data_IF_890831378669
#
_entry.id   IF_890831378669
#
_cell.length_a   1.000
_cell.length_b   1.000
_cell.length_c   1.000
_cell.angle_alpha   90.00
_cell.angle_beta   90.00
_cell.angle_gamma   90.00
#
_symmetry.space_group_name_H-M   'P 1'
#
loop_
_entity.id
_entity.type
_entity.pdbx_description
1 polymer ?
#
# COMPACT_ATOMS: atom_id res chain seq x y z
N UNK A 1 1.49 19.41 -27.34
CA UNK A 1 1.73 17.71 -27.58
C UNK A 1 2.86 17.47 -26.53
N UNK A 2 4.15 17.75 -27.17
CA UNK A 2 5.51 17.08 -27.03
C UNK A 2 5.34 16.71 -24.91
N UNK A 3 5.23 17.89 -24.24
CA UNK A 3 4.75 17.52 -22.83
C UNK A 3 4.29 16.27 -22.43
N UNK A 4 3.52 16.08 -22.61
CA UNK A 4 2.01 15.33 -22.93
C UNK A 4 2.76 13.54 -23.43
N UNK A 5 3.11 13.67 -24.07
CA UNK A 5 4.04 12.65 -24.42
C UNK A 5 5.41 11.95 -23.84
N UNK A 6 5.77 13.07 -23.74
CA UNK A 6 7.03 12.78 -22.74
C UNK A 6 6.56 12.43 -21.04
N UNK A 7 5.35 12.98 -20.80
CA UNK A 7 4.88 12.55 -19.59
C UNK A 7 4.10 11.39 -19.49
N UNK A 8 3.64 10.66 -20.75
CA UNK A 8 3.23 9.14 -20.68
C UNK A 8 4.42 8.12 -21.10
N UNK A 9 5.35 8.43 -21.91
CA UNK A 9 6.26 7.78 -21.54
C UNK A 9 6.92 7.36 -20.29
N UNK A 10 7.40 8.32 -19.43
CA UNK A 10 7.40 8.39 -18.06
C UNK A 10 6.93 7.12 -17.26
N UNK A 11 5.70 7.45 -17.44
CA UNK A 11 4.77 6.66 -16.69
C UNK A 11 4.74 5.38 -17.17
N UNK A 12 4.72 4.90 -18.31
CA UNK A 12 4.89 3.76 -18.79
C UNK A 12 6.39 2.77 -18.50
N UNK A 13 7.24 3.64 -18.79
CA UNK A 13 9.02 3.70 -17.96
C UNK A 13 8.29 2.82 -16.30
N UNK A 14 7.84 3.52 -15.54
CA UNK A 14 7.45 3.68 -13.95
C UNK A 14 6.99 2.06 -14.17
N UNK A 15 5.91 2.05 -14.89
CA UNK A 15 4.60 0.95 -14.48
C UNK A 15 5.60 0.02 -15.04
N UNK A 16 6.41 -0.13 -15.98
CA UNK A 16 7.19 -1.41 -15.85
C UNK A 16 8.03 -1.90 -15.23
N UNK A 17 9.06 -0.49 -14.93
CA UNK A 17 9.82 -0.99 -14.00
C UNK A 17 9.58 -1.35 -12.59
N UNK A 18 7.93 -1.05 -12.06
CA UNK A 18 7.51 -1.48 -11.03
C UNK A 18 6.84 -2.88 -11.20
N UNK A 19 6.66 -3.27 -12.22
CA UNK A 19 6.20 -4.55 -12.58
C UNK A 19 7.27 -5.77 -12.13
N UNK A 20 8.38 -5.35 -12.54
CA UNK A 20 9.69 -6.16 -12.52
C UNK A 20 10.17 -5.99 -10.78
N UNK A 21 10.40 -5.28 -9.99
CA UNK A 21 10.37 -4.53 -8.80
C UNK A 21 9.34 -4.04 -8.27
N UNK A 22 8.43 -4.35 -7.51
CA UNK A 22 7.40 -3.90 -6.76
C UNK A 22 8.16 -2.89 -5.83
N UNK A 23 8.04 -1.45 -6.26
CA UNK A 23 9.22 -0.60 -5.47
C UNK A 23 8.48 -0.47 -3.99
N UNK A 24 7.16 -0.24 -3.64
CA UNK A 24 6.99 -0.67 -2.70
C UNK A 24 7.32 -1.62 -1.28
N UNK A 25 7.38 -3.08 -1.78
CA UNK A 25 7.43 -3.96 -1.06
C UNK A 25 8.95 -4.09 -1.09
N UNK A 26 10.00 -3.81 -2.48
CA UNK A 26 11.10 -4.39 -2.50
C UNK A 26 12.34 -3.34 -2.28
N UNK A 27 11.89 -2.64 -1.19
CA UNK A 27 13.43 -1.32 -1.35
C UNK A 27 14.72 -1.95 -1.07
N UNK A 28 15.17 -3.18 -0.77
CA UNK A 28 16.11 -3.47 -0.69
C UNK A 28 16.89 -4.37 -1.72
N UNK A 29 15.84 -4.80 -2.46
CA UNK A 29 16.22 -5.23 -4.04
C UNK A 29 16.28 -4.56 -4.62
N UNK A 30 16.05 -3.07 -4.90
CA UNK A 30 16.08 -1.82 -5.00
C UNK A 30 17.77 -1.36 -5.25
N UNK A 31 17.62 -1.19 -3.56
CA UNK A 31 19.11 -1.05 -2.95
C UNK A 31 20.75 -1.65 -3.54
N UNK A 32 20.08 -3.09 -3.71
CA UNK A 32 21.03 -3.40 -4.06
C UNK A 32 21.41 -3.68 -5.34
N UNK A 33 20.72 -3.38 -6.36
CA UNK A 33 20.09 -3.47 -7.68
C UNK A 33 20.95 -2.11 -8.47
N UNK A 34 20.48 -0.75 -7.71
CA UNK A 34 21.70 0.24 -7.89
C UNK A 34 23.16 0.74 -7.39
N UNK A 35 23.19 -0.22 -6.12
CA UNK A 35 24.77 -0.78 -5.60
C UNK A 35 25.65 -1.48 -6.95
N UNK A 36 24.88 -2.36 -7.22
CA UNK A 36 25.82 -3.37 -8.21
C UNK A 36 25.91 -2.33 -10.25
N UNK A 37 24.82 -1.58 -9.86
CA UNK A 37 24.61 -0.94 -11.24
C UNK A 37 25.95 -0.14 -10.98
N UNK A 38 26.40 0.60 -10.28
CA UNK A 38 26.94 1.74 -9.86
C UNK A 38 28.08 1.46 -9.80
N UNK A 39 28.56 -0.12 -9.17
CA UNK A 39 29.81 -0.35 -8.90
C UNK A 39 30.78 -0.95 -10.32
N UNK A 40 31.94 -0.96 -10.66
CA UNK A 40 32.88 -1.20 -11.71
C UNK A 40 33.09 -3.00 -10.98
N UNK A 41 32.29 -3.97 -11.09
CA UNK A 41 32.82 -5.42 -10.66
C UNK A 41 31.44 -6.33 -10.08
N UNK A 42 32.06 -7.31 -9.76
CA UNK A 42 31.26 -8.68 -8.98
C UNK A 42 31.52 -7.78 -7.31
N UNK A 43 30.53 -7.92 -6.55
CA UNK A 43 30.66 -7.88 -5.08
C UNK A 43 29.62 -9.02 -4.75
N UNK A 44 30.44 -9.07 -3.68
CA UNK A 44 30.07 -10.54 -2.30
C UNK A 44 28.85 -9.72 -1.40
N UNK A 45 28.06 -10.99 -1.10
CA UNK A 45 26.89 -10.52 -0.32
C UNK A 45 27.56 -10.08 1.29
N UNK A 46 28.68 -9.90 1.57
CA UNK A 46 28.67 -9.71 2.96
C UNK A 46 29.31 -8.46 2.41
N UNK A 47 30.10 -8.11 1.40
CA UNK A 47 30.64 -6.56 0.89
C UNK A 47 29.26 -5.34 0.76
N UNK A 48 28.39 -6.30 0.16
CA UNK A 48 26.87 -5.68 0.13
C UNK A 48 26.03 -5.24 1.23
N UNK A 49 26.52 -6.22 2.25
CA UNK A 49 25.55 -6.09 3.71
C UNK A 49 26.22 -5.01 4.29
N UNK A 50 27.48 -5.03 4.06
CA UNK A 50 28.79 -3.82 4.85
C UNK A 50 28.47 -3.16 4.22
N UNK A 51 28.11 -2.42 2.99
CA UNK A 51 28.12 -1.00 2.38
C UNK A 51 27.34 -0.62 2.65
N UNK A 52 25.90 -1.39 2.52
CA UNK A 52 24.67 -0.60 2.23
C UNK A 52 23.92 -0.71 3.81
N UNK A 53 24.77 -1.22 4.83
CA UNK A 53 24.35 -1.10 6.25
C UNK A 53 22.80 -2.23 6.71
N UNK A 54 23.27 -3.36 5.70
CA UNK A 54 21.86 -4.62 5.83
C UNK A 54 22.11 -5.75 6.50
N UNK A 55 21.05 -6.25 6.75
CA UNK A 55 21.42 -7.09 7.23
C UNK A 55 21.49 -8.45 6.42
N UNK A 56 22.73 -9.11 6.63
CA UNK A 56 23.22 -10.41 5.48
C UNK A 56 21.89 -10.83 4.71
N UNK A 57 21.42 -11.97 5.71
CA UNK A 57 20.36 -12.30 5.22
C UNK A 57 19.18 -11.74 4.55
N UNK A 58 18.64 -10.59 4.91
CA UNK A 58 17.99 -9.95 3.66
C UNK A 58 18.70 -9.43 2.80
N UNK A 59 19.94 -9.18 2.44
CA UNK A 59 20.82 -9.12 1.33
C UNK A 59 20.89 -10.26 0.34
N UNK A 60 21.08 -11.60 1.22
CA UNK A 60 20.83 -12.89 0.42
C UNK A 60 19.98 -13.33 0.06
N UNK A 61 18.52 -12.90 0.63
CA UNK A 61 17.39 -13.22 0.07
C UNK A 61 16.80 -12.49 -1.31
N UNK A 62 17.54 -11.36 -1.03
CA UNK A 62 17.30 -10.14 -2.44
C UNK A 62 18.19 -10.44 -3.17
N UNK A 63 19.42 -11.11 -3.43
CA UNK A 63 20.43 -11.45 -4.44
C UNK A 63 19.56 -12.54 -4.94
N UNK A 64 18.95 -13.58 -4.15
CA UNK A 64 18.37 -14.78 -5.22
C UNK A 64 17.27 -14.37 -5.43
N UNK A 65 15.98 -13.49 -5.27
CA UNK A 65 15.26 -12.60 -5.88
C UNK A 65 15.50 -11.93 -7.06
N UNK A 66 16.56 -11.62 -7.22
CA UNK A 66 17.19 -10.75 -8.25
C UNK A 66 17.67 -11.59 -9.20
N UNK A 67 18.09 -12.66 -8.37
CA UNK A 67 19.11 -13.82 -9.66
C UNK A 67 17.76 -14.07 -10.45
N UNK A 68 17.05 -14.82 -9.65
CA UNK A 68 15.81 -15.23 -10.25
C UNK A 68 14.88 -14.21 -11.68
N UNK A 69 14.96 -13.33 -11.16
CA UNK A 69 14.47 -12.31 -12.08
C UNK A 69 15.28 -11.88 -13.29
N UNK A 70 16.54 -12.42 -13.32
CA UNK A 70 17.71 -12.44 -14.51
C UNK A 70 17.93 -10.88 -14.32
N UNK A 71 17.99 -10.09 -13.46
CA UNK A 71 18.61 -8.87 -13.53
C UNK A 71 19.87 -8.62 -12.59
N UNK A 72 20.13 -9.96 -12.42
CA UNK A 72 21.79 -10.25 -11.48
C UNK A 72 21.97 -11.56 -12.10
N UNK A 73 23.33 -11.88 -12.10
CA UNK A 73 23.97 -13.24 -11.95
C UNK A 73 25.51 -13.65 -11.14
N UNK A 74 25.08 -14.63 -10.59
CA UNK A 74 26.40 -15.33 -9.59
C UNK A 74 27.29 -15.60 -10.75
N UNK A 75 28.46 -15.07 -10.07
CA UNK A 75 29.78 -15.04 -10.68
C UNK A 75 30.53 -15.66 -9.69
N UNK A 76 31.32 -16.52 -9.71
CA UNK A 76 32.41 -17.52 -8.94
C UNK A 76 31.58 -17.15 -7.51
N UNK A 77 32.04 -16.31 -6.63
CA UNK A 77 31.98 -15.91 -4.72
C UNK A 77 31.20 -14.87 -4.91
N UNK A 78 30.77 -14.03 -5.79
CA UNK A 78 30.04 -12.51 -6.09
C UNK A 78 28.92 -12.84 -6.96
N UNK A 79 28.18 -11.12 -7.05
CA UNK A 79 27.09 -11.49 -8.14
C UNK A 79 27.29 -10.14 -9.08
N UNK A 80 26.69 -9.98 -10.10
CA UNK A 80 27.38 -9.11 -11.00
C UNK A 80 26.12 -8.78 -11.61
N UNK A 81 25.45 -7.39 -12.11
CA UNK A 81 24.47 -6.98 -12.57
C UNK A 81 24.25 -7.30 -14.12
N UNK A 82 23.16 -7.98 -14.57
CA UNK A 82 22.96 -8.44 -15.81
C UNK A 82 22.86 -7.34 -17.08
N UNK A 83 22.61 -7.59 -18.07
CA UNK A 83 22.19 -6.15 -19.48
C UNK A 83 21.08 -5.83 -18.89
N UNK A 84 20.26 -6.42 -18.91
CA UNK A 84 18.25 -5.98 -18.26
C UNK A 84 18.67 -5.86 -16.60
N UNK A 85 19.35 -5.76 -15.83
CA UNK A 85 19.69 -4.82 -14.37
C UNK A 85 20.35 -3.59 -14.99
N UNK A 86 21.18 -3.80 -15.70
CA UNK A 86 21.76 -2.50 -15.83
C UNK A 86 20.58 -1.41 -16.73
N UNK A 87 19.90 -1.90 -17.87
CA UNK A 87 18.79 -1.22 -18.38
C UNK A 87 17.64 -0.84 -17.39
N UNK A 88 17.60 -1.79 -16.26
CA UNK A 88 16.33 -1.28 -14.88
C UNK A 88 16.97 0.10 -14.50
N UNK A 89 18.28 -0.10 -13.89
CA UNK A 89 19.01 0.76 -13.55
C UNK A 89 18.70 2.45 -14.29
N UNK A 90 19.28 2.40 -15.48
CA UNK A 90 19.15 3.17 -16.27
C UNK A 90 17.79 4.07 -16.51
N UNK A 91 17.00 3.20 -16.87
CA UNK A 91 15.62 3.66 -17.05
C UNK A 91 15.30 4.38 -15.68
N UNK A 92 15.40 3.72 -14.35
CA UNK A 92 14.74 4.39 -13.31
C UNK A 92 15.75 5.85 -13.08
N UNK A 93 17.06 5.85 -13.28
CA UNK A 93 17.53 7.01 -13.13
C UNK A 93 17.57 8.13 -14.42
N UNK A 94 17.13 7.81 -15.64
CA UNK A 94 16.59 8.45 -15.96
C UNK A 94 15.22 9.31 -15.88
N UNK A 95 14.31 8.57 -15.24
CA UNK A 95 12.90 8.61 -14.57
C UNK A 95 13.39 9.85 -13.39
N UNK A 96 14.56 9.35 -12.75
CA UNK A 96 14.79 10.33 -11.29
C UNK A 96 15.39 11.42 -11.75
N UNK A 97 16.71 11.57 -12.69
CA UNK A 97 17.81 12.96 -12.72
C UNK A 97 17.48 13.55 -14.09
N UNK A 98 16.76 12.97 -15.14
CA UNK A 98 16.98 13.29 -15.98
C UNK A 98 18.29 12.68 -17.00
N UNK A 99 19.40 12.51 -16.39
CA UNK A 99 20.24 11.74 -16.83
C UNK A 99 20.52 10.39 -17.00
N UNK A 100 21.35 9.72 -18.31
CA UNK A 100 21.58 8.57 -18.76
C UNK A 100 22.85 8.04 -17.93
N UNK A 101 23.88 9.32 -16.87
CA UNK A 101 24.75 8.60 -16.59
C UNK A 101 25.10 8.27 -15.72
N UNK A 102 25.38 6.96 -15.37
CA UNK A 102 25.93 6.83 -13.73
C UNK A 102 27.19 6.98 -13.72
N UNK A 103 27.58 7.98 -13.22
CA UNK A 103 28.93 8.28 -12.80
C UNK A 103 29.38 8.11 -11.77
N UNK A 104 29.14 7.14 -10.99
CA UNK A 104 29.79 5.94 -10.02
C UNK A 104 29.91 6.55 -8.66
N UNK A 105 29.46 7.82 -8.37
CA UNK A 105 29.57 8.64 -6.92
C UNK A 105 28.64 8.19 -5.92
N UNK A 106 29.21 8.17 -5.06
CA UNK A 106 28.63 7.57 -3.56
C UNK A 106 27.66 8.49 -3.04
N UNK A 107 27.65 9.98 -3.80
CA UNK A 107 26.71 10.91 -3.54
C UNK A 107 25.66 10.58 -4.58
N UNK A 108 25.88 9.86 -5.43
CA UNK A 108 24.40 9.96 -6.52
C UNK A 108 24.11 8.47 -6.04
N UNK A 109 23.79 7.77 -5.28
CA UNK A 109 23.85 6.15 -4.69
C UNK A 109 22.89 7.10 -3.50
N UNK A 110 23.70 7.57 -2.37
CA UNK A 110 22.60 8.63 -1.46
C UNK A 110 21.22 9.07 -2.34
N UNK A 111 21.57 9.79 -3.39
CA UNK A 111 20.35 10.56 -4.09
C UNK A 111 19.55 9.79 -4.50
N UNK A 112 19.78 8.46 -4.90
CA UNK A 112 19.21 7.30 -5.70
C UNK A 112 18.09 6.87 -4.30
N UNK A 113 18.80 6.35 -3.37
CA UNK A 113 18.40 5.96 -2.16
C UNK A 113 17.34 6.64 -1.35
N UNK A 114 17.29 8.23 -1.48
CA UNK A 114 16.87 8.78 -0.62
C UNK A 114 15.65 9.32 -1.33
N UNK A 115 15.44 9.19 -2.90
CA UNK A 115 14.67 9.25 -4.33
C UNK A 115 13.39 8.17 -4.01
N UNK A 116 14.41 6.35 -3.94
CA UNK A 116 13.61 5.23 -4.07
C UNK A 116 12.71 5.48 -2.37
N UNK A 117 13.19 6.05 -1.34
CA UNK A 117 12.47 6.03 -0.27
C UNK A 117 11.25 7.10 -0.19
N UNK A 118 11.63 8.75 -0.73
CA UNK A 118 10.64 9.43 -1.27
C UNK A 118 9.19 8.53 -1.97
N UNK A 119 9.87 7.63 -3.05
CA UNK A 119 8.89 7.42 -3.94
C UNK A 119 8.43 6.23 -3.16
N UNK A 120 8.63 5.82 -2.59
CA UNK A 120 7.77 4.25 -1.65
C UNK A 120 6.64 5.14 -1.20
N UNK A 121 7.44 6.17 0.10
CA UNK A 121 6.50 7.27 1.10
C UNK A 121 5.53 7.68 0.23
N UNK A 122 5.89 8.42 -1.00
CA UNK A 122 5.02 8.89 -1.89
C UNK A 122 3.04 7.69 -1.89
N UNK A 123 3.84 6.63 -2.28
CA UNK A 123 3.25 5.24 -2.68
C UNK A 123 2.06 5.26 -1.57
N UNK A 124 2.67 4.69 -0.38
CA UNK A 124 2.02 4.45 1.22
C UNK A 124 1.09 6.02 1.42
N UNK A 125 1.50 7.20 1.24
CA UNK A 125 0.72 8.22 1.50
C UNK A 125 -0.46 8.16 0.37
N UNK A 126 -0.48 7.74 -0.90
CA UNK A 126 -1.16 7.69 -1.71
C UNK A 126 -2.32 6.80 -1.48
N UNK A 127 -1.79 5.44 -0.42
CA UNK A 127 -2.85 4.65 -0.63
C UNK A 127 -3.51 4.73 1.08
N UNK A 128 -3.09 5.58 1.63
CA UNK A 128 -3.35 5.71 2.99
C UNK A 128 -4.35 6.71 2.63
N UNK A 129 -4.39 7.75 1.93
CA UNK A 129 -5.19 8.94 1.28
C UNK A 129 -6.51 8.37 0.71
N UNK A 130 -6.01 7.63 -0.18
CA UNK A 130 -7.30 6.64 -0.67
C UNK A 130 -8.05 5.41 0.43
N UNK A 131 -7.48 5.07 1.20
CA UNK A 131 -8.02 4.19 2.15
C UNK A 131 -8.97 4.83 3.63
N UNK A 132 -8.25 6.00 3.83
CA UNK A 132 -8.86 7.33 4.63
C UNK A 132 -9.93 7.70 3.57
N UNK A 133 -10.22 7.94 2.34
CA UNK A 133 -11.05 8.61 1.65
C UNK A 133 -12.23 7.79 1.76
N UNK A 134 -12.35 6.35 1.59
CA UNK A 134 -12.99 5.23 1.33
C UNK A 134 -13.70 5.08 2.82
N UNK A 135 -12.68 5.21 4.37
CA UNK A 135 -13.60 5.05 5.39
C UNK A 135 -14.68 6.35 5.79
N UNK A 136 -15.74 5.27 6.72
CA UNK A 136 -16.26 6.24 7.33
C UNK A 136 -15.77 6.91 8.47
N UNK A 137 -16.59 8.48 7.94
CA UNK A 137 -15.75 9.75 8.58
C UNK A 137 -14.35 10.10 8.36
N UNK A 138 -13.80 9.44 7.14
CA UNK A 138 -12.51 9.81 6.70
C UNK A 138 -11.28 9.30 7.90
N UNK A 139 -11.72 8.55 8.46
CA UNK A 139 -10.85 8.41 10.00
C UNK A 139 -10.54 6.49 9.68
N UNK A 140 -9.09 6.42 10.43
CA UNK A 140 -8.65 4.90 10.64
C UNK A 140 -7.59 4.87 11.81
N UNK A 141 -7.70 3.79 12.38
CA UNK A 141 -6.50 3.81 13.29
C UNK A 141 -5.37 3.30 12.73
N UNK A 142 -3.97 3.54 13.55
CA UNK A 142 -3.35 2.92 12.93
C UNK A 142 -3.02 1.40 12.77
N UNK A 143 -3.43 0.97 13.57
CA UNK A 143 -3.56 -1.00 13.54
C UNK A 143 -3.91 -1.11 12.26
N UNK A 144 -5.27 -0.75 11.90
CA UNK A 144 -6.22 -0.75 10.46
C UNK A 144 -5.00 -0.70 9.28
N UNK A 145 -4.84 0.65 9.42
CA UNK A 145 -3.85 1.23 8.40
C UNK A 145 -2.73 0.15 8.03
N UNK A 146 -1.75 -0.20 8.84
CA UNK A 146 -0.51 -0.92 8.75
C UNK A 146 -0.92 -2.43 8.60
N UNK A 147 -2.08 -3.09 8.74
CA UNK A 147 -2.65 -4.02 8.30
C UNK A 147 -2.62 -3.90 6.88
N UNK A 148 -3.46 -2.79 6.37
CA UNK A 148 -3.80 -2.91 5.20
C UNK A 148 -2.94 -2.80 3.63
N UNK A 149 -2.07 -1.73 4.53
CA UNK A 149 -0.53 -1.26 3.70
C UNK A 149 0.11 -2.12 3.30
N UNK A 150 -0.07 -3.00 4.41
CA UNK A 150 1.45 -4.50 4.92
C UNK A 150 2.60 -4.18 5.60
N UNK A 151 3.04 -3.03 6.34
CA UNK A 151 3.84 -2.43 7.18
C UNK A 151 3.48 -2.23 8.61
N UNK A 152 4.53 -2.22 9.14
CA UNK A 152 5.06 -2.14 10.84
C UNK A 152 3.91 -0.67 11.17
N UNK A 153 3.39 -0.78 12.42
CA UNK A 153 3.15 0.65 13.10
C UNK A 153 3.92 1.89 12.85
N UNK A 154 5.14 0.83 13.17
CA UNK A 154 5.71 2.01 13.88
C UNK A 154 6.39 3.22 12.33
N UNK A 155 6.60 2.64 11.37
CA UNK A 155 7.11 2.39 10.20
C UNK A 155 5.82 3.67 9.46
N UNK A 156 4.62 3.05 9.50
CA UNK A 156 3.84 4.16 9.34
C UNK A 156 3.47 5.24 10.16
N UNK A 157 3.47 5.24 10.95
CA UNK A 157 3.55 6.33 12.28
C UNK A 157 4.34 7.26 11.56
N UNK A 158 5.72 7.49 11.10
CA UNK A 158 6.85 7.60 10.86
C UNK A 158 6.70 8.59 9.50
N UNK A 159 6.03 8.09 8.78
CA UNK A 159 5.52 8.23 7.49
C UNK A 159 4.07 9.34 7.60
N UNK A 160 3.49 8.93 8.22
CA UNK A 160 1.96 9.88 8.64
C UNK A 160 2.11 11.20 9.31
N UNK A 161 2.90 10.98 10.47
CA UNK A 161 3.99 12.44 11.52
C UNK A 161 4.13 13.15 10.39
N UNK A 162 4.99 12.66 9.40
CA UNK A 162 5.86 14.24 8.35
C UNK A 162 4.65 15.29 8.14
N UNK A 163 3.43 14.49 8.06
CA UNK A 163 2.36 15.31 7.14
C UNK A 163 0.92 15.57 7.79
N UNK A 164 1.63 15.26 9.28
CA UNK A 164 0.47 15.44 10.32
C UNK A 164 0.80 17.00 11.27
N UNK A 165 2.06 16.95 11.94
CA UNK A 165 2.70 17.99 12.54
C UNK A 165 3.77 19.01 11.58
N UNK A 166 3.27 19.55 10.25
CA UNK A 166 3.98 19.64 9.21
C UNK A 166 3.77 21.72 9.61
N UNK A 167 4.57 22.28 9.39
CA UNK A 167 4.53 23.70 9.45
C UNK A 167 3.77 24.70 8.64
N UNK A 168 3.70 24.22 7.24
CA UNK A 168 2.77 24.72 6.36
C UNK A 168 1.52 23.83 6.20
N UNK A 169 0.55 24.50 6.19
CA UNK A 169 -0.71 24.19 5.75
C UNK A 169 -1.34 23.30 4.62
N UNK A 170 -0.33 23.77 3.72
CA UNK A 170 -0.45 23.24 2.80
C UNK A 170 0.04 21.80 2.62
N UNK A 171 0.82 21.24 3.65
CA UNK A 171 1.33 19.85 3.46
C UNK A 171 0.98 19.08 4.73
N UNK A 172 -0.15 19.52 5.15
CA UNK A 172 -1.03 19.23 6.45
C UNK A 172 -2.54 18.37 5.81
N UNK A 173 -1.66 17.18 5.45
CA UNK A 173 -2.89 15.80 4.95
C UNK A 173 -3.88 15.26 6.03
N UNK A 174 -2.74 14.83 7.17
CA UNK A 174 -4.07 14.16 8.17
C UNK A 174 -3.65 15.05 9.33
N UNK A 175 -4.97 15.26 10.33
CA UNK A 175 -5.28 15.25 11.59
C UNK A 175 -5.26 13.93 12.30
N UNK A 176 -4.24 14.36 13.75
CA UNK A 176 -4.70 12.74 14.87
C UNK A 176 -5.86 13.07 15.53
N UNK A 177 -6.44 12.29 15.71
CA UNK A 177 -7.69 12.10 16.83
C UNK A 177 -7.63 11.54 17.06
N UNK A 178 -7.99 11.59 18.93
CA UNK A 178 -7.98 10.40 20.08
C UNK A 178 -9.21 10.28 20.04
N UNK A 179 -9.53 8.32 19.76
CA UNK A 179 -11.16 8.15 20.23
C UNK A 179 -10.68 7.26 21.62
N UNK A 180 -11.68 6.82 22.49
CA UNK A 180 -11.77 6.15 23.36
C UNK A 180 -12.58 5.08 23.15
N UNK A 181 -11.56 3.78 23.40
CA UNK A 181 -12.24 2.81 23.16
C UNK A 181 -14.03 2.48 24.13
N UNK A 182 -15.00 2.64 23.46
CA UNK A 182 -16.33 2.09 24.65
C UNK A 182 -16.56 0.53 24.39
N UNK A 183 -15.51 0.03 25.48
CA UNK A 183 -16.07 -1.31 26.10
C UNK A 183 -17.46 -0.76 26.98
N UNK A 184 -18.55 -1.22 26.51
CA UNK A 184 -19.46 -1.50 27.86
C UNK A 184 -18.81 -1.53 29.23
N UNK A 185 -19.21 -0.47 29.99
CA UNK A 185 -18.34 -0.33 31.51
C UNK A 185 -19.41 -1.49 32.21
N UNK A 186 -18.65 -2.88 32.28
CA UNK A 186 -19.25 -3.60 32.96
C UNK A 186 -18.08 -3.91 34.78
N UNK A 187 -17.14 -3.04 34.06
CA UNK A 187 -16.26 -2.89 35.45
C UNK A 187 -15.89 -1.81 35.69
N UNK A 188 -15.96 -1.12 37.13
CA UNK A 188 -15.69 0.25 37.34
C UNK A 188 -13.87 0.76 37.41
N UNK A 189 -13.14 -0.41 37.33
CA UNK A 189 -11.59 -0.13 37.65
C UNK A 189 -10.60 -0.24 36.19
N UNK A 190 -11.35 -0.87 34.76
CA UNK A 190 -10.59 -0.34 33.63
C UNK A 190 -10.26 0.05 33.21
N UNK A 191 -9.29 1.37 33.23
CA UNK A 191 -8.73 2.12 32.27
C UNK A 191 -9.40 2.30 30.76
N UNK A 192 -9.98 3.10 30.14
CA UNK A 192 -9.97 3.27 28.56
C UNK A 192 -8.89 3.39 27.84
N UNK A 193 -8.85 2.17 26.97
CA UNK A 193 -7.39 2.11 26.22
C UNK A 193 -7.66 3.08 25.08
N UNK A 194 -6.80 4.44 25.06
CA UNK A 194 -6.88 5.31 23.97
C UNK A 194 -5.93 4.82 22.67
N UNK A 195 -7.21 5.13 21.83
CA UNK A 195 -6.61 4.86 20.75
C UNK A 195 -6.33 5.80 19.55
N UNK A 196 -5.31 6.00 18.64
CA UNK A 196 -4.74 7.12 17.77
C UNK A 196 -5.75 6.53 16.51
N UNK A 197 -6.49 7.48 15.88
CA UNK A 197 -7.01 7.52 14.52
C UNK A 197 -6.36 9.06 13.77
N UNK A 198 -5.69 8.42 12.49
CA UNK A 198 -5.71 9.48 11.50
C UNK A 198 -7.32 9.56 11.01
N UNK A 199 -7.24 11.18 9.99
CA UNK A 199 -8.32 11.58 10.01
C UNK A 199 -7.32 12.64 8.72
N UNK A 200 -8.16 12.57 7.56
CA UNK A 200 -8.23 13.41 6.23
C UNK A 200 -8.16 15.01 6.94
N UNK A 201 -7.18 15.91 6.40
CA UNK A 201 -7.56 17.39 6.55
C UNK A 201 -8.59 17.97 5.85
N UNK A 202 -8.57 19.05 5.75
CA UNK A 202 -9.15 19.80 4.54
C UNK A 202 -8.31 19.98 2.78
N UNK A 203 -7.47 19.99 3.28
CA UNK A 203 -6.50 19.66 2.14
C UNK A 203 -6.11 18.38 1.76
N UNK A 204 -5.90 17.78 2.67
CA UNK A 204 -6.12 16.03 2.43
C UNK A 204 -7.12 15.32 1.56
N UNK A 205 -8.23 15.97 1.82
CA UNK A 205 -9.54 15.69 0.86
C UNK A 205 -9.83 16.42 -0.68
N UNK A 206 -8.89 18.14 -0.70
CA UNK A 206 -8.67 18.44 -1.47
C UNK A 206 -7.98 17.16 -2.60
N UNK A 207 -6.84 16.99 -2.23
CA UNK A 207 -5.69 16.11 -2.63
C UNK A 207 -6.54 14.92 -3.01
N UNK A 208 -7.14 14.20 -2.13
CA UNK A 208 -7.94 13.16 -2.61
C UNK A 208 -9.22 12.97 -3.68
N UNK A 209 -9.46 13.86 -3.67
CA UNK A 209 -10.80 14.30 -5.51
C UNK A 209 -9.26 14.23 -6.70
N UNK A 210 -8.07 14.76 -6.63
CA UNK A 210 -7.29 14.85 -7.67
C UNK A 210 -6.78 13.45 -7.67
N UNK A 211 -7.53 11.82 -7.22
CA UNK A 211 -6.72 10.38 -7.25
C UNK A 211 -7.80 10.43 -8.22
N UNK A 212 -7.22 9.59 -9.41
CA UNK A 212 -7.87 8.88 -10.44
C UNK A 212 -8.88 8.14 -9.72
N UNK A 213 -8.37 7.03 -9.61
CA UNK A 213 -8.88 6.01 -8.01
C UNK A 213 -10.43 6.74 -7.41
N UNK A 214 -9.81 7.12 -6.65
CA UNK A 214 -11.14 7.66 -5.92
C UNK A 214 -12.31 8.49 -6.74
N UNK A 215 -11.83 8.92 -7.97
CA UNK A 215 -13.12 10.02 -8.95
C UNK A 215 -13.67 8.65 -9.15
N UNK A 216 -13.17 7.17 -9.89
CA UNK A 216 -13.56 6.23 -10.26
C UNK A 216 -14.72 5.54 -9.31
N UNK A 217 -14.13 5.04 -7.55
CA UNK A 217 -15.15 4.79 -6.80
C UNK A 217 -15.84 5.84 -6.25
N UNK A 218 -15.43 7.24 -6.24
CA UNK A 218 -16.70 8.61 -5.86
C UNK A 218 -18.06 8.20 -6.96
N UNK A 219 -18.23 7.63 -8.17
CA UNK A 219 -18.88 7.37 -9.37
C UNK A 219 -19.73 6.04 -9.09
N UNK A 220 -19.44 5.14 -8.57
CA UNK A 220 -20.02 4.08 -8.49
C UNK A 220 -20.64 3.88 -7.11
N UNK A 221 -22.16 4.15 -6.68
CA UNK A 221 -22.66 4.27 -5.81
C UNK A 221 -22.70 2.59 -4.96
N UNK A 222 -22.45 1.84 -5.42
CA UNK A 222 -23.32 0.49 -5.06
C UNK A 222 -21.93 0.35 -4.50
N UNK A 223 -20.13 0.59 -5.16
CA UNK A 223 -19.10 0.50 -4.28
C UNK A 223 -19.10 1.18 -2.79
N UNK A 224 -19.67 2.43 -3.03
CA UNK A 224 -19.90 3.43 -1.93
C UNK A 224 -20.28 2.45 -0.80
N UNK A 225 -21.78 1.86 -1.03
CA UNK A 225 -22.65 1.28 -0.08
C UNK A 225 -22.15 0.13 0.60
N UNK A 226 -21.35 -0.59 -0.50
CA UNK A 226 -20.12 -2.25 0.04
C UNK A 226 -19.58 -0.95 0.99
N UNK A 227 -18.61 -0.22 0.95
CA UNK A 227 -17.58 0.01 1.89
C UNK A 227 -18.65 0.83 3.71
N UNK A 228 -19.19 1.17 3.70
CA UNK A 228 -20.29 1.84 4.40
C UNK A 228 -20.94 0.61 4.74
N UNK A 229 -21.34 -0.61 4.70
CA UNK A 229 -21.85 -1.97 4.74
C UNK A 229 -20.50 -2.76 5.79
N UNK A 230 -19.62 -2.56 5.28
CA UNK A 230 -18.68 -3.31 5.06
C UNK A 230 -17.30 -3.14 6.50
N UNK A 231 -17.37 -1.67 6.19
CA UNK A 231 -16.57 -0.79 7.27
C UNK A 231 -15.08 -1.34 7.07
N UNK A 232 -15.33 -1.29 5.43
CA UNK A 232 -13.78 -1.92 4.62
C UNK A 232 -12.93 -0.50 4.23
N UNK A 233 -11.67 -0.99 4.29
CA UNK A 233 -10.70 0.05 3.59
C UNK A 233 -10.26 -0.13 2.38
N UNK A 234 -10.36 -0.71 1.93
CA UNK A 234 -10.17 -1.12 -0.11
C UNK A 234 -11.48 -2.39 -0.33
N UNK A 235 -11.40 -2.49 -1.19
CA UNK A 235 -12.24 -3.31 -1.98
C UNK A 235 -12.48 -5.06 -1.75
N UNK A 236 -10.97 -5.26 -1.89
CA UNK A 236 -10.60 -6.56 -1.61
C UNK A 236 -11.67 -6.59 0.24
N UNK A 237 -10.76 -5.96 1.24
CA UNK A 237 -11.24 -6.21 2.51
C UNK A 237 -12.56 -6.12 2.58
N UNK A 238 -13.81 -5.10 1.54
CA UNK A 238 -15.00 -5.44 1.62
C UNK A 238 -15.22 -6.58 1.16
N UNK A 239 -15.32 -6.85 -0.16
CA UNK A 239 -15.17 -8.53 -0.30
C UNK A 239 -15.56 -9.61 0.26
N UNK A 240 -14.18 -9.72 1.58
CA UNK A 240 -13.58 -10.45 2.63
C UNK A 240 -14.68 -10.47 3.69
N UNK A 241 -15.19 -9.51 3.79
CA UNK A 241 -16.16 -9.21 4.67
C UNK A 241 -17.43 -9.65 4.10
N UNK A 242 -17.54 -9.15 2.90
CA UNK A 242 -19.17 -9.61 2.51
C UNK A 242 -19.43 -11.02 2.62
N UNK A 243 -18.20 -11.74 2.32
CA UNK A 243 -17.92 -12.89 2.43
C UNK A 243 -18.64 -13.84 3.60
N UNK A 244 -17.62 -13.21 4.81
CA UNK A 244 -18.22 -13.77 6.27
C UNK A 244 -19.24 -13.12 6.45
N UNK A 245 -19.90 -11.87 6.50
CA UNK A 245 -21.21 -11.71 6.79
C UNK A 245 -21.60 -12.38 6.01
N UNK A 246 -22.27 -12.97 4.79
CA UNK A 246 -23.35 -14.28 4.38
C UNK A 246 -22.87 -15.63 4.79
N UNK A 247 -22.02 -15.64 5.53
CA UNK A 247 -21.40 -17.37 5.89
C UNK A 247 -21.87 -17.15 7.34
N UNK A 248 -21.67 -16.50 8.23
CA UNK A 248 -22.00 -15.95 9.54
C UNK A 248 -23.74 -15.93 9.82
N UNK A 249 -24.18 -15.18 8.95
CA UNK A 249 -25.76 -15.41 8.79
C UNK A 249 -26.46 -16.52 8.12
N UNK A 250 -25.79 -17.23 6.91
CA UNK A 250 -26.57 -18.26 6.79
C UNK A 250 -26.42 -19.24 8.42
N UNK A 251 -25.17 -19.60 8.98
CA UNK A 251 -25.17 -20.39 9.90
C UNK A 251 -26.14 -20.17 11.18
N UNK A 252 -26.26 -18.48 11.59
CA UNK A 252 -27.24 -18.27 12.38
C UNK A 252 -28.93 -18.11 12.18
N UNK A 253 -28.91 -18.12 10.47
CA UNK A 253 -30.23 -18.82 9.91
C UNK A 253 -31.02 -19.29 9.65
N UNK A 254 -29.85 -20.78 10.16
CA UNK A 254 -30.28 -22.26 10.28
C UNK A 254 -30.30 -22.43 11.43
N UNK A 255 -29.53 -21.93 12.96
CA UNK A 255 -30.05 -22.23 13.91
C UNK A 255 -30.78 -21.25 14.30
N UNK A 256 -31.48 -20.45 13.88
CA UNK A 256 -32.25 -19.89 14.40
C UNK A 256 -33.64 -20.40 13.81
N UNK A 257 -34.06 -21.20 12.46
CA UNK A 257 -34.90 -21.68 11.98
C UNK A 257 -35.02 -23.01 12.85
N UNK A 258 -34.12 -23.42 13.15
CA UNK A 258 -33.93 -24.81 14.06
C UNK A 258 -34.77 -24.47 15.57
N UNK A 259 -34.65 -23.09 15.93
CA UNK A 259 -35.17 -22.79 17.16
C UNK A 259 -36.63 -22.53 17.25
N UNK A 260 -36.94 -21.84 16.61
CA UNK A 260 -38.45 -20.91 15.83
C UNK A 260 -39.38 -22.15 15.66
N UNK A 261 -38.84 -23.55 14.98
CA UNK A 261 -39.57 -24.12 13.87
C UNK A 261 -40.31 -23.36 12.48
N UNK A 262 -39.32 -22.50 12.33
CA UNK A 262 -40.09 -21.75 11.00
C UNK A 262 -38.77 -21.20 10.07
N UNK A 263 -39.91 -22.16 9.01
CA UNK A 263 -38.42 -21.75 7.25
C UNK A 263 -38.01 -20.21 6.80
N UNK A 264 -39.53 -19.22 7.30
CA UNK A 264 -39.46 -18.02 6.78
C UNK A 264 -37.86 -17.15 7.39
N UNK A 265 -37.35 -17.74 8.40
CA UNK A 265 -36.32 -16.87 8.44
C UNK A 265 -34.97 -17.29 7.56
N UNK A 266 -34.68 -18.44 6.99
CA UNK A 266 -33.95 -19.18 6.02
C UNK A 266 -34.03 -18.26 4.92
N UNK A 267 -35.77 -18.32 4.13
CA UNK A 267 -36.39 -17.30 2.94
C UNK A 267 -35.44 -16.25 2.96
N UNK A 268 -35.85 -15.65 4.23
CA UNK A 268 -35.75 -14.32 4.43
C UNK A 268 -34.14 -13.61 4.40
N UNK A 269 -33.14 -14.59 5.03
CA UNK A 269 -32.05 -14.61 4.75
C UNK A 269 -31.52 -14.44 3.20
N UNK A 270 -32.03 -15.64 2.30
CA UNK A 270 -31.80 -16.14 0.96
C UNK A 270 -32.01 -15.06 -0.06
N UNK A 271 -33.16 -13.60 0.54
CA UNK A 271 -33.08 -12.86 -0.02
C UNK A 271 -32.15 -11.78 0.01
N UNK A 272 -31.86 -11.53 1.54
CA UNK A 272 -30.77 -10.70 1.82
C UNK A 272 -29.55 -11.05 1.05
N UNK A 273 -29.21 -12.04 0.83
CA UNK A 273 -27.66 -12.83 0.03
C UNK A 273 -27.83 -12.31 -0.92
N UNK A 274 -29.00 -12.76 -1.74
CA UNK A 274 -29.40 -12.77 -3.25
C UNK A 274 -28.95 -10.91 -3.52
N UNK A 275 -29.74 -10.00 -2.82
CA UNK A 275 -29.58 -8.71 -3.15
C UNK A 275 -27.75 -7.79 -2.68
N UNK A 276 -27.02 -8.42 -1.49
CA UNK A 276 -26.01 -8.52 -1.38
C UNK A 276 -24.76 -8.81 -2.61
N UNK A 277 -25.53 -10.00 -3.28
CA UNK A 277 -24.70 -10.48 -4.32
C UNK A 277 -24.58 -9.95 -5.09
N UNK A 278 -25.92 -9.19 -5.70
CA UNK A 278 -26.54 -8.95 -6.61
C UNK A 278 -25.47 -7.12 -6.68
N UNK A 279 -25.27 -6.37 -5.48
CA UNK A 279 -24.71 -5.82 -5.46
C UNK A 279 -23.32 -5.68 -5.17
N UNK A 280 -23.04 -6.84 -4.86
CA UNK A 280 -21.32 -6.83 -5.18
C UNK A 280 -21.10 -7.10 -6.91
N UNK A 281 -21.60 -7.69 -7.29
CA UNK A 281 -21.70 -7.84 -9.20
C UNK A 281 -21.69 -6.80 -9.64
N UNK A 282 -22.75 -5.81 -9.50
CA UNK A 282 -23.10 -4.97 -10.12
C UNK A 282 -21.75 -3.57 -9.67
N UNK A 283 -21.86 -3.36 -8.20
CA UNK A 283 -20.70 -3.11 -8.31
C UNK A 283 -19.06 -2.98 -8.91
N UNK A 284 -18.84 -4.19 -9.60
CA UNK A 284 -17.49 -4.72 -10.17
C UNK A 284 -17.69 -4.34 -11.69
N UNK A 285 -19.24 -4.47 -11.88
CA UNK A 285 -19.34 -4.23 -13.37
C UNK A 285 -18.97 -2.81 -13.62
N UNK A 286 -19.91 -1.51 -12.92
CA UNK A 286 -20.43 -0.41 -13.13
C UNK A 286 -19.03 0.14 -12.69
N UNK A 287 -18.04 -0.37 -13.28
CA UNK A 287 -16.30 -0.23 -12.43
C UNK A 287 -15.76 0.66 -13.52
#
# INVERSE_FOLDING_TARGET
MSQIVAFTDKLEILRSLDSIIDFAKSTIQLEILLYLGLKKGYASASEIAIDLGLKFKSVYDALTKLARKGLIEKKGGGYLITKDGREFVRNLCMLVSGNTSLRGNVEELRNLRVMVENFVTANYLYDIILALGCAKNHEASLDKLSKLIGISKARLKSYIELFVDNKSKSLRLFEKVIKYESKIPIIPFVKRKKKIYYRLTEQGLKELKRLYEYRRYNRNIYLKLLFRITFSLSKSEAYKKLIGLIATGIIASIILSVISGSLWIIGAWLCIVQALSALALISEYVG
#
